data_IF_164954583452
#
_entry.id   IF_164954583452
#
_cell.length_a   1.000
_cell.length_b   1.000
_cell.length_c   1.000
_cell.angle_alpha   90.00
_cell.angle_beta   90.00
_cell.angle_gamma   90.00
#
_symmetry.space_group_name_H-M   'P 1'
#
loop_
_entity.id
_entity.type
_entity.pdbx_description
1 polymer ?
#
# COMPACT_ATOMS: atom_id res chain seq x y z
N UNK A 1 0.36 -3.76 -19.98
CA UNK A 1 0.72 -3.20 -18.73
C UNK A 1 -0.31 -2.67 -18.09
N UNK A 2 0.08 -2.92 -17.25
CA UNK A 2 -1.40 -3.07 -15.73
C UNK A 2 -1.56 -1.41 -15.55
N UNK A 3 -2.32 -0.38 -15.69
CA UNK A 3 -2.25 0.69 -15.73
C UNK A 3 -2.54 0.99 -13.78
N UNK A 4 -1.73 1.37 -13.52
CA UNK A 4 -1.82 1.60 -11.53
C UNK A 4 -2.52 3.40 -11.62
N UNK A 5 -3.76 2.99 -11.56
CA UNK A 5 -4.38 4.51 -11.15
C UNK A 5 -4.92 4.67 -9.51
N UNK A 6 -5.01 5.46 -9.21
CA UNK A 6 -4.76 6.33 -7.70
C UNK A 6 -6.44 7.16 -7.64
N UNK A 7 -6.58 6.21 -6.72
CA UNK A 7 -8.18 6.67 -6.46
C UNK A 7 -8.01 7.65 -4.81
N UNK A 8 -7.92 8.95 -4.75
CA UNK A 8 -7.68 9.95 -3.58
C UNK A 8 -8.47 10.25 -2.71
N UNK A 9 -8.94 10.40 -1.74
CA UNK A 9 -9.97 10.69 -1.21
C UNK A 9 -9.10 11.58 0.04
N UNK A 10 -9.37 12.45 0.79
CA UNK A 10 -9.45 13.41 1.99
C UNK A 10 -8.76 12.55 2.95
N UNK A 11 -8.98 11.16 3.59
CA UNK A 11 -8.82 9.80 4.44
C UNK A 11 -8.30 8.48 3.79
N UNK A 12 -8.09 8.50 2.74
CA UNK A 12 -7.50 7.28 2.13
C UNK A 12 -7.12 7.40 0.81
N UNK A 13 -6.05 6.55 0.33
CA UNK A 13 -6.65 6.59 -0.91
C UNK A 13 -6.41 5.49 -1.33
N UNK A 14 -7.22 4.87 -2.48
CA UNK A 14 -7.27 3.37 -3.51
C UNK A 14 -6.09 3.16 -4.72
N UNK A 15 -5.63 2.09 -4.75
CA UNK A 15 -4.85 1.66 -5.67
C UNK A 15 -5.24 0.91 -6.25
N UNK A 16 -5.75 1.39 -7.93
CA UNK A 16 -6.33 0.39 -8.76
C UNK A 16 -6.04 0.11 -9.89
N UNK A 17 -5.67 -0.93 -10.25
CA UNK A 17 -4.94 -1.57 -11.09
C UNK A 17 -5.81 -2.27 -12.06
N UNK A 18 -5.53 -1.72 -13.40
CA UNK A 18 -6.61 -2.11 -14.48
C UNK A 18 -7.93 -1.59 -14.15
N UNK A 19 -8.48 -0.72 -13.51
CA UNK A 19 -9.44 -0.31 -12.78
C UNK A 19 -9.95 -1.23 -11.85
N UNK A 20 -9.22 -2.00 -11.34
CA UNK A 20 -9.87 -2.88 -10.13
C UNK A 20 -8.68 -2.52 -8.55
N UNK A 21 -9.64 -2.72 -7.44
CA UNK A 21 -8.78 -2.31 -6.45
C UNK A 21 -8.13 -2.75 -5.80
N UNK A 22 -6.99 -2.64 -5.50
CA UNK A 22 -5.87 -3.94 -5.68
C UNK A 22 -4.94 -3.30 -3.82
N UNK A 23 -4.96 -2.04 -3.41
CA UNK A 23 -4.68 -1.75 -2.39
C UNK A 23 -5.27 -0.51 -1.87
N UNK A 24 -5.29 -0.78 -0.42
CA UNK A 24 -6.00 0.70 0.38
C UNK A 24 -5.08 1.51 1.09
N UNK A 25 -4.44 2.35 1.12
CA UNK A 25 -4.34 3.71 2.16
C UNK A 25 -5.11 4.05 3.13
N UNK A 26 -5.02 3.97 4.10
CA UNK A 26 -5.80 4.84 5.04
C UNK A 26 -4.85 5.54 6.09
N UNK A 27 -5.09 7.08 5.74
CA UNK A 27 -4.61 7.72 6.10
C UNK A 27 -4.92 8.04 7.79
N UNK A 28 -3.90 7.89 9.27
CA UNK A 28 -4.55 7.84 10.23
C UNK A 28 -4.36 9.79 10.78
N UNK A 29 -5.45 9.87 11.75
CA UNK A 29 -5.38 11.57 12.23
C UNK A 29 -3.95 11.15 12.98
N UNK A 30 -3.62 10.26 13.93
CA UNK A 30 -2.30 10.25 14.56
C UNK A 30 -0.91 10.51 13.43
N UNK A 31 -1.13 10.83 13.01
CA UNK A 31 -0.36 10.87 11.38
C UNK A 31 0.52 9.12 11.19
N UNK A 32 0.60 8.70 9.95
CA UNK A 32 0.98 7.61 9.18
C UNK A 32 -0.12 6.93 8.62
N UNK A 33 0.16 6.64 7.52
CA UNK A 33 -0.61 5.78 6.81
C UNK A 33 -0.69 4.09 6.85
N UNK A 34 -1.95 3.26 6.98
CA UNK A 34 -1.70 2.27 6.48
C UNK A 34 -1.86 1.47 5.47
N UNK A 35 -1.39 1.19 4.86
CA UNK A 35 -1.85 0.32 3.39
C UNK A 35 -1.76 -1.29 3.84
N UNK A 36 -3.17 -1.85 2.96
CA UNK A 36 -4.18 -2.40 3.06
C UNK A 36 -4.31 -3.26 1.83
N UNK A 37 -3.09 -4.74 1.35
CA UNK A 37 -3.66 -5.31 -0.16
C UNK A 37 -4.74 -5.64 0.60
N UNK A 38 -5.98 -5.09 -1.07
CA UNK A 38 -7.10 -6.36 -1.05
C UNK A 38 -7.32 -7.44 -1.99
N UNK A 39 -6.16 -7.70 -2.16
CA UNK A 39 -6.05 -8.55 -2.87
C UNK A 39 -4.85 -9.94 -2.31
N UNK A 40 -4.49 -11.00 -3.12
CA UNK A 40 -3.50 -11.97 -2.18
C UNK A 40 -2.35 -11.54 -2.08
N UNK A 41 -2.06 -10.09 -2.36
CA UNK A 41 -0.56 -9.41 -2.22
C UNK A 41 -0.13 -9.62 -0.47
N UNK A 42 1.18 -9.96 -0.48
CA UNK A 42 1.65 -9.23 0.86
C UNK A 42 2.78 -8.36 0.97
N UNK A 43 2.93 -7.88 1.99
CA UNK A 43 4.11 -7.01 2.14
C UNK A 43 4.89 -7.68 2.19
N UNK A 44 5.85 -7.84 1.58
CA UNK A 44 7.51 -8.32 1.88
C UNK A 44 7.95 -7.92 3.47
N UNK A 45 8.52 -8.79 4.39
CA UNK A 45 8.94 -8.04 5.43
C UNK A 45 9.72 -6.92 5.46
N UNK A 46 9.48 -6.05 6.28
CA UNK A 46 10.34 -4.78 6.57
C UNK A 46 11.97 -5.58 6.94
N UNK A 47 13.16 -4.17 6.65
CA UNK A 47 14.20 -4.57 5.87
C UNK A 47 14.43 -4.75 7.92
N UNK A 48 14.57 -4.29 8.90
CA UNK A 48 14.98 -4.57 10.51
C UNK A 48 14.01 -5.58 10.77
N UNK A 49 13.10 -6.48 10.15
CA UNK A 49 12.47 -7.74 10.39
C UNK A 49 12.85 -8.79 9.55
N UNK A 50 13.63 -9.53 9.07
CA UNK A 50 13.31 -10.25 7.71
C UNK A 50 12.62 -11.70 8.18
N UNK A 51 13.02 -11.52 9.28
CA UNK A 51 12.35 -13.06 10.14
C UNK A 51 10.63 -13.23 10.00
N UNK A 52 10.23 -11.81 9.80
CA UNK A 52 8.57 -11.35 9.96
C UNK A 52 7.86 -11.72 8.67
N UNK A 53 6.60 -12.60 9.38
CA UNK A 53 6.03 -13.22 7.91
C UNK A 53 5.39 -11.94 7.50
N UNK A 54 5.76 -12.33 6.09
CA UNK A 54 4.91 -11.13 5.20
C UNK A 54 3.24 -10.95 5.27
N UNK A 55 2.88 -9.81 5.55
CA UNK A 55 1.74 -9.13 6.04
C UNK A 55 0.74 -8.89 4.83
N UNK A 56 -0.63 -8.68 5.13
CA UNK A 56 -1.29 -8.28 4.46
C UNK A 56 -1.74 -6.74 4.37
N UNK A 57 -1.17 -5.73 5.71
CA UNK A 57 -1.20 -4.72 5.90
C UNK A 57 0.29 -3.98 6.41
N UNK A 58 0.61 -3.07 6.15
CA UNK A 58 2.21 -2.34 6.46
C UNK A 58 1.57 -0.80 6.84
N UNK A 59 2.35 -0.62 7.77
CA UNK A 59 2.78 0.90 8.40
C UNK A 59 3.54 1.62 7.73
N UNK A 60 3.08 3.33 6.83
CA UNK A 60 4.23 3.86 6.60
C UNK A 60 3.82 5.50 7.39
N UNK A 61 5.08 6.07 7.14
CA UNK A 61 4.81 7.05 7.87
C UNK A 61 4.22 8.43 7.13
N UNK A 62 4.09 8.39 5.94
CA UNK A 62 3.50 8.98 5.06
C UNK A 62 2.78 8.44 3.96
N UNK A 63 1.77 9.27 3.32
CA UNK A 63 0.89 9.14 1.76
C UNK A 63 2.12 8.28 0.80
N UNK A 64 3.35 9.28 0.59
CA UNK A 64 3.79 9.43 -0.74
C UNK A 64 4.96 8.17 -0.54
N UNK A 65 5.73 7.57 0.78
CA UNK A 65 6.27 6.71 0.66
C UNK A 65 4.71 5.30 1.18
N UNK A 66 4.00 5.32 1.24
CA UNK A 66 2.86 4.07 0.92
C UNK A 66 2.67 4.17 -0.25
N UNK A 67 2.51 5.61 -1.11
CA UNK A 67 2.44 5.21 -2.52
C UNK A 67 3.16 4.61 -3.64
N UNK A 68 4.55 5.07 -3.21
CA UNK A 68 5.85 4.55 -3.28
C UNK A 68 6.27 3.15 -3.53
N UNK A 69 5.84 2.33 -2.60
CA UNK A 69 5.76 1.06 -1.77
C UNK A 69 5.04 0.30 -2.73
N UNK A 70 3.26 0.89 -2.48
CA UNK A 70 3.02 -0.09 -3.54
C UNK A 70 3.05 -0.34 -5.38
N UNK A 71 3.72 1.09 -5.52
CA UNK A 71 4.32 0.78 -6.99
C UNK A 71 5.12 0.07 -7.25
N UNK A 72 6.12 0.17 -6.29
CA UNK A 72 7.81 -0.63 -6.52
C UNK A 72 7.06 -2.57 -6.29
N UNK A 73 5.47 -2.82 -5.42
CA UNK A 73 5.37 -3.64 -5.28
C UNK A 73 4.76 -4.43 -6.34
N UNK A 74 4.10 -3.38 -7.25
CA UNK A 74 3.65 -4.08 -8.17
C UNK A 74 4.00 -3.80 -9.72
N UNK A 75 5.27 -3.43 -9.71
CA UNK A 75 6.40 -2.83 -10.49
C UNK A 75 7.14 -4.44 -10.93
N UNK A 76 7.26 -5.33 -9.74
CA UNK A 76 7.95 -6.42 -9.59
C UNK A 76 7.62 -7.46 -10.46
#
# INVERSE_FOLDING_TARGET
MAQLTWNDTPMACTALLDDVPVCTLKIKDIGGVAASWQDDHLWPPPAHMPKAPAQPTRFFADLAEAKAAVEKTLAG
#
